data_IF_209191277695
#
_entry.id   IF_209191277695
#
_cell.length_a   1.000
_cell.length_b   1.000
_cell.length_c   1.000
_cell.angle_alpha   90.00
_cell.angle_beta   90.00
_cell.angle_gamma   90.00
#
_symmetry.space_group_name_H-M   'P 1'
#
loop_
_entity.id
_entity.type
_entity.pdbx_description
1 polymer ?
#
# COMPACT_ATOMS: atom_id res chain seq x y z
N UNK A 1 -3.03 -23.15 22.63
CA UNK A 1 -3.06 -22.41 21.33
C UNK A 1 -3.52 -23.10 20.08
N UNK A 2 -4.70 -22.99 19.44
CA UNK A 2 -4.67 -24.32 17.80
C UNK A 2 -4.70 -23.28 16.77
N UNK A 3 -3.72 -24.13 15.96
CA UNK A 3 -3.57 -23.66 14.72
C UNK A 3 -4.49 -23.96 13.88
N UNK A 4 -5.61 -22.91 13.19
CA UNK A 4 -6.26 -23.29 12.52
C UNK A 4 -5.62 -23.45 10.88
N UNK A 5 -5.65 -24.48 10.44
CA UNK A 5 -5.32 -25.02 9.11
C UNK A 5 -6.22 -24.71 8.03
N UNK A 6 -6.10 -23.00 7.59
CA UNK A 6 -6.46 -22.87 6.24
C UNK A 6 -6.61 -23.23 5.11
N UNK A 7 -7.01 -23.79 4.57
CA UNK A 7 -7.03 -24.27 2.80
C UNK A 7 -8.03 -23.30 2.67
N UNK A 8 -7.55 -22.90 1.51
CA UNK A 8 -9.10 -22.23 0.65
C UNK A 8 -9.97 -23.21 -0.42
N UNK A 9 -11.26 -23.37 0.19
CA UNK A 9 -12.38 -23.74 -0.96
C UNK A 9 -12.78 -23.49 -2.03
N UNK A 10 -12.96 -23.65 -3.47
CA UNK A 10 -13.47 -23.30 -4.34
C UNK A 10 -14.10 -22.43 -4.21
N UNK A 11 -14.22 -21.63 -5.50
CA UNK A 11 -15.11 -20.07 -5.42
C UNK A 11 -16.80 -20.87 -5.94
N UNK A 12 -17.50 -20.77 -4.78
CA UNK A 12 -19.09 -20.51 -5.00
C UNK A 12 -19.05 -19.17 -4.12
N UNK A 13 -20.67 -18.86 -5.00
CA UNK A 13 -21.16 -17.29 -4.18
C UNK A 13 -21.05 -16.94 -3.06
N UNK A 14 -20.12 -16.37 -2.48
CA UNK A 14 -19.22 -15.97 -1.12
C UNK A 14 -18.66 -16.66 -0.28
N UNK A 15 -17.73 -16.01 0.37
CA UNK A 15 -16.21 -16.94 0.88
C UNK A 15 -16.77 -17.79 1.73
N UNK A 16 -17.28 -18.52 1.77
CA UNK A 16 -17.19 -19.80 3.38
C UNK A 16 -15.84 -20.18 3.60
N UNK A 17 -15.62 -20.32 4.48
CA UNK A 17 -14.51 -21.00 5.51
C UNK A 17 -14.79 -22.19 5.70
N UNK A 18 -13.70 -23.60 5.85
CA UNK A 18 -14.43 -24.53 6.54
C UNK A 18 -13.54 -24.12 8.25
N UNK A 19 -14.50 -24.60 9.18
CA UNK A 19 -13.84 -23.92 10.51
C UNK A 19 -14.03 -25.54 10.89
N UNK A 20 -12.95 -26.82 11.32
CA UNK A 20 -13.18 -27.42 12.37
C UNK A 20 -12.84 -27.26 13.67
N UNK A 21 -14.43 -27.93 14.20
CA UNK A 21 -14.70 -27.23 15.54
C UNK A 21 -13.62 -28.96 16.92
N UNK A 22 -13.51 -28.22 17.66
CA UNK A 22 -13.43 -29.14 18.80
C UNK A 22 -13.50 -30.80 19.05
N UNK A 23 -14.54 -30.69 18.56
CA UNK A 23 -15.28 -32.49 18.49
C UNK A 23 -14.75 -32.92 17.01
N UNK A 24 -14.38 -32.38 16.40
CA UNK A 24 -14.08 -32.60 14.55
C UNK A 24 -14.98 -32.36 13.78
N UNK A 25 -15.90 -31.92 14.06
CA UNK A 25 -16.79 -31.59 12.97
C UNK A 25 -16.64 -30.06 12.25
N UNK A 26 -16.96 -30.35 10.60
CA UNK A 26 -16.74 -29.57 10.25
C UNK A 26 -17.71 -28.61 9.96
N UNK A 27 -17.88 -27.62 9.88
CA UNK A 27 -18.76 -26.20 9.97
C UNK A 27 -18.00 -25.00 9.02
N UNK A 28 -18.75 -25.08 7.95
CA UNK A 28 -19.16 -24.10 6.95
C UNK A 28 -19.70 -22.64 7.18
N UNK A 29 -18.93 -21.83 7.50
CA UNK A 29 -19.66 -20.34 8.26
C UNK A 29 -18.98 -19.12 6.95
N UNK A 30 -19.60 -18.14 6.49
CA UNK A 30 -19.30 -16.86 6.37
C UNK A 30 -18.63 -16.06 7.25
N UNK A 31 -17.76 -15.82 7.03
CA UNK A 31 -16.80 -15.11 7.87
C UNK A 31 -17.31 -13.47 8.58
N UNK A 32 -17.81 -13.09 7.18
CA UNK A 32 -19.09 -11.70 7.12
C UNK A 32 -19.48 -11.46 8.69
N UNK A 33 -20.55 -12.54 8.72
CA UNK A 33 -21.11 -12.72 10.38
C UNK A 33 -20.39 -12.76 11.16
N UNK A 34 -19.55 -13.60 11.43
CA UNK A 34 -18.84 -13.77 12.35
C UNK A 34 -17.99 -12.68 12.77
N UNK A 35 -17.19 -11.98 11.77
CA UNK A 35 -16.35 -10.88 11.80
C UNK A 35 -17.40 -9.81 12.78
N UNK A 36 -18.48 -9.54 12.42
CA UNK A 36 -19.21 -8.46 12.70
C UNK A 36 -19.74 -8.60 14.28
N UNK A 37 -19.65 -9.98 14.74
CA UNK A 37 -19.98 -10.24 15.83
C UNK A 37 -19.09 -10.05 16.62
N UNK A 38 -17.88 -10.26 16.32
CA UNK A 38 -16.42 -10.29 17.43
C UNK A 38 -16.45 -8.68 17.33
N UNK A 39 -16.17 -7.63 15.97
CA UNK A 39 -15.49 -6.46 15.92
C UNK A 39 -16.44 -5.55 16.34
N UNK A 40 -17.86 -5.76 15.34
CA UNK A 40 -18.44 -4.72 15.54
C UNK A 40 -18.71 -4.66 13.79
N UNK A 41 -19.70 -3.15 13.67
CA UNK A 41 -20.50 -3.11 12.45
C UNK A 41 -18.87 -2.61 11.17
N UNK A 42 -17.82 -1.64 12.09
CA UNK A 42 -17.12 -1.04 11.20
C UNK A 42 -16.41 -2.39 10.23
N UNK A 43 -15.96 -3.63 9.94
CA UNK A 43 -15.09 -4.09 9.18
C UNK A 43 -15.22 -4.63 8.41
N UNK A 44 -15.33 -4.16 6.81
CA UNK A 44 -15.86 -4.13 5.60
C UNK A 44 -14.40 -5.19 5.53
N UNK A 45 -15.26 -6.84 5.59
CA UNK A 45 -13.95 -7.87 4.99
C UNK A 45 -13.92 -7.80 3.25
N UNK A 46 -13.41 -6.84 2.82
CA UNK A 46 -13.06 -6.87 1.51
C UNK A 46 -11.70 -7.26 1.83
N UNK A 47 -11.46 -8.45 1.89
CA UNK A 47 -9.63 -8.77 1.97
C UNK A 47 -8.95 -8.43 1.00
N UNK A 48 -8.25 -7.10 1.20
CA UNK A 48 -7.23 -6.69 0.49
C UNK A 48 -5.96 -7.82 0.72
N UNK A 49 -5.68 -8.50 0.21
CA UNK A 49 -4.69 -9.62 0.47
C UNK A 49 -3.23 -8.30 0.38
N UNK A 50 -2.63 -8.89 1.22
CA UNK A 50 -0.97 -7.89 1.47
C UNK A 50 -0.27 -8.76 1.04
N UNK A 51 0.71 -8.37 0.49
CA UNK A 51 1.61 -8.64 -0.33
C UNK A 51 2.87 -9.41 0.69
N UNK A 52 3.78 -10.07 0.20
CA UNK A 52 4.53 -10.56 1.30
C UNK A 52 5.83 -9.57 1.76
N UNK A 53 5.52 -9.42 3.09
CA UNK A 53 6.27 -8.26 3.51
C UNK A 53 5.94 -7.02 3.67
N UNK A 54 4.52 -6.79 3.19
CA UNK A 54 3.81 -5.73 3.13
C UNK A 54 3.54 -5.05 4.12
N UNK A 55 3.72 -3.40 4.82
CA UNK A 55 3.60 -3.03 6.08
C UNK A 55 2.41 -1.54 5.61
N UNK A 56 1.90 -1.58 6.32
CA UNK A 56 0.74 -0.03 6.09
C UNK A 56 0.71 0.38 7.46
N UNK A 57 0.82 2.18 6.75
CA UNK A 57 1.00 3.10 7.48
C UNK A 57 -0.05 3.71 6.87
N UNK A 58 -0.78 4.72 8.19
CA UNK A 58 -1.63 5.54 8.24
C UNK A 58 -1.15 6.55 7.90
N UNK A 59 -1.82 7.59 6.34
CA UNK A 59 -1.27 8.84 5.74
C UNK A 59 -2.44 10.13 6.23
N UNK A 60 -3.61 9.61 7.15
CA UNK A 60 -4.42 10.63 7.22
C UNK A 60 -4.84 10.39 8.86
N UNK A 61 -5.22 11.66 9.82
CA UNK A 61 -5.23 11.77 11.08
C UNK A 61 -6.17 11.23 11.28
N UNK A 62 -7.20 10.89 10.90
CA UNK A 62 -8.62 9.87 11.07
C UNK A 62 -8.72 8.19 10.48
N UNK A 63 -7.58 7.51 10.33
CA UNK A 63 -7.15 6.45 9.88
C UNK A 63 -8.19 5.75 8.59
N UNK A 64 -8.52 6.58 7.65
CA UNK A 64 -9.22 6.02 6.13
C UNK A 64 -8.48 5.61 5.64
N UNK A 65 -7.16 6.50 5.50
CA UNK A 65 -6.19 6.21 4.35
C UNK A 65 -4.88 5.58 4.15
N UNK A 66 -4.00 4.59 4.06
CA UNK A 66 -2.90 3.86 4.27
C UNK A 66 -2.00 3.50 3.40
N UNK A 67 -0.97 3.96 2.95
CA UNK A 67 -0.09 3.65 2.69
C UNK A 67 0.74 2.52 2.76
N UNK A 68 1.10 1.44 1.76
CA UNK A 68 1.95 0.71 2.16
C UNK A 68 3.62 0.67 1.97
N UNK A 69 4.56 0.43 2.19
CA UNK A 69 5.63 -0.10 2.00
C UNK A 69 5.97 -0.49 0.17
N UNK A 70 4.91 -1.03 -0.58
CA UNK A 70 4.93 -1.67 -1.54
C UNK A 70 4.45 -0.43 -2.68
N UNK A 71 4.28 0.55 -2.17
CA UNK A 71 3.19 1.98 -2.59
C UNK A 71 1.87 1.76 -2.78
N UNK A 72 1.35 0.67 -2.48
CA UNK A 72 -0.16 0.74 -2.55
C UNK A 72 -0.60 1.95 -1.72
N UNK A 73 -2.19 1.69 -1.77
CA UNK A 73 -3.13 3.26 -1.27
C UNK A 73 -4.20 2.02 -0.93
N UNK A 74 -4.16 1.87 0.39
CA UNK A 74 -5.68 1.31 0.89
C UNK A 74 -6.70 2.86 1.58
N UNK A 75 -8.15 2.69 0.66
CA UNK A 75 -9.22 3.45 1.27
C UNK A 75 -9.57 2.69 2.29
N UNK A 76 -10.56 3.01 3.34
CA UNK A 76 -11.24 2.67 4.68
C UNK A 76 -12.92 3.94 4.38
N UNK A 77 -12.48 4.71 3.43
CA UNK A 77 -13.57 5.66 3.69
C UNK A 77 -14.62 5.07 2.73
N UNK A 78 -15.76 4.47 3.37
CA UNK A 78 -16.58 4.41 2.65
C UNK A 78 -17.56 2.93 3.26
N UNK A 79 -18.28 2.20 2.83
CA UNK A 79 -18.98 0.87 3.02
C UNK A 79 -17.73 -0.06 3.26
N UNK A 80 -16.78 -0.15 2.26
CA UNK A 80 -15.86 -1.18 1.84
C UNK A 80 -14.70 -0.91 1.59
N UNK A 81 -13.54 -1.65 2.32
CA UNK A 81 -12.24 -1.15 2.41
C UNK A 81 -11.91 -1.57 0.39
N UNK A 82 -10.70 -0.80 0.10
CA UNK A 82 -10.69 -0.98 -1.58
C UNK A 82 -8.86 -0.21 -1.28
N UNK A 83 -8.40 -0.77 -2.59
CA UNK A 83 -6.91 -0.22 -3.23
C UNK A 83 -7.34 1.12 -3.68
N UNK A 84 -7.06 1.72 -4.15
CA UNK A 84 -7.03 3.39 -4.78
C UNK A 84 -6.29 2.71 -5.80
N UNK A 85 -6.96 3.02 -7.23
CA UNK A 85 -5.87 2.94 -8.18
C UNK A 85 -4.70 4.23 -8.56
N UNK A 86 -3.72 4.19 -8.66
CA UNK A 86 -2.85 5.23 -8.57
C UNK A 86 -3.33 5.26 -10.16
N UNK A 87 -2.78 6.60 -10.84
CA UNK A 87 -3.14 7.16 -12.29
C UNK A 87 -1.33 8.06 -12.66
N UNK A 88 -0.94 8.25 -13.65
CA UNK A 88 0.02 8.82 -14.18
C UNK A 88 0.13 10.13 -14.50
N UNK A 89 0.96 11.26 -13.94
CA UNK A 89 0.65 12.19 -14.43
C UNK A 89 1.43 12.79 -15.53
N UNK A 90 1.47 13.94 -16.16
CA UNK A 90 2.33 14.57 -17.66
C UNK A 90 3.77 13.83 -17.11
N UNK A 91 4.53 13.83 -16.15
CA UNK A 91 5.63 13.63 -15.87
C UNK A 91 6.25 11.97 -15.75
N UNK A 92 5.15 10.94 -15.92
CA UNK A 92 5.44 9.75 -15.51
C UNK A 92 5.12 9.51 -13.72
N UNK A 93 5.23 10.32 -13.26
CA UNK A 93 4.59 10.08 -11.82
C UNK A 93 3.24 9.49 -11.32
N UNK A 94 3.11 8.65 -10.61
CA UNK A 94 2.14 7.34 -10.05
C UNK A 94 1.26 8.89 -9.06
N UNK A 95 0.16 9.03 -8.93
CA UNK A 95 -0.61 10.06 -8.11
C UNK A 95 -1.49 9.03 -7.45
N UNK A 96 -2.35 9.46 -6.43
CA UNK A 96 -3.64 9.15 -5.99
C UNK A 96 -4.58 10.62 -5.57
N UNK A 97 -5.83 10.54 -5.44
CA UNK A 97 -6.52 11.44 -5.30
C UNK A 97 -6.93 10.91 -3.51
N UNK A 98 -6.84 11.62 -2.66
CA UNK A 98 -7.29 11.57 -1.07
C UNK A 98 -8.10 11.84 -0.86
N UNK A 99 -9.65 11.79 -0.51
CA UNK A 99 -10.93 13.00 0.42
C UNK A 99 -10.87 12.80 1.84
N UNK A 100 -10.07 13.41 2.55
CA UNK A 100 -10.12 14.20 3.95
C UNK A 100 -10.58 15.37 4.25
N UNK A 101 -11.85 15.48 3.59
CA UNK A 101 -12.72 16.87 4.24
C UNK A 101 -12.59 17.13 2.33
N UNK A 102 -11.84 17.50 1.97
CA UNK A 102 -11.14 17.83 0.89
C UNK A 102 -10.63 17.23 -0.62
N UNK A 103 -10.78 16.63 -1.81
CA UNK A 103 -10.14 15.95 -2.61
C UNK A 103 -8.99 16.60 -2.82
N UNK A 104 -7.77 16.05 -2.09
CA UNK A 104 -6.39 16.63 -2.78
C UNK A 104 -5.32 15.31 -3.38
N UNK A 105 -5.21 15.64 -4.31
CA UNK A 105 -3.89 14.98 -4.91
C UNK A 105 -2.47 14.44 -4.61
N UNK A 106 -1.99 13.59 -4.27
CA UNK A 106 -0.92 12.78 -3.58
C UNK A 106 -0.46 12.17 -4.67
N UNK A 107 1.60 12.03 -5.15
CA UNK A 107 2.33 11.70 -5.69
C UNK A 107 2.82 10.23 -4.64
N UNK A 108 2.42 9.30 -5.26
CA UNK A 108 2.70 7.53 -4.18
C UNK A 108 4.08 7.84 -3.49
N UNK A 109 5.26 8.03 -4.49
CA UNK A 109 6.35 7.82 -3.97
C UNK A 109 6.54 9.05 -2.78
N UNK A 110 6.24 10.24 -2.83
CA UNK A 110 6.42 10.89 -1.44
C UNK A 110 5.39 10.39 -0.70
N UNK A 111 4.74 9.92 -0.49
CA UNK A 111 3.93 9.22 0.68
C UNK A 111 4.54 8.14 1.03
N UNK A 112 4.75 7.45 0.59
CA UNK A 112 5.69 5.84 0.84
C UNK A 112 6.95 6.73 1.42
N UNK A 113 7.76 7.61 1.16
CA UNK A 113 8.93 8.02 1.47
C UNK A 113 8.87 8.59 2.78
N UNK A 114 7.39 9.89 3.16
CA UNK A 114 6.91 10.16 4.35
C UNK A 114 6.78 9.54 5.12
N UNK A 115 5.66 8.05 5.15
CA UNK A 115 5.55 7.49 5.81
C UNK A 115 7.05 5.97 6.73
N UNK A 116 7.46 5.98 5.46
CA UNK A 116 9.07 4.99 5.77
C UNK A 116 10.48 5.19 5.87
N UNK A 117 10.70 5.81 4.99
CA UNK A 117 11.89 6.48 5.08
C UNK A 117 12.67 7.81 5.97
N UNK A 118 12.97 7.04 6.87
CA UNK A 118 13.54 8.70 7.94
C UNK A 118 14.65 9.77 7.40
N UNK A 119 14.15 11.12 7.28
CA UNK A 119 14.81 12.33 6.51
C UNK A 119 15.97 13.11 7.58
N UNK A 120 17.40 12.86 7.08
CA UNK A 120 18.17 13.02 7.95
C UNK A 120 18.49 14.91 8.18
N UNK A 121 17.93 15.48 6.88
CA UNK A 121 17.67 16.58 6.90
C UNK A 121 16.98 17.16 5.87
N UNK A 122 15.33 17.55 6.12
CA UNK A 122 14.51 17.89 5.69
C UNK A 122 14.26 19.06 4.74
N UNK A 123 15.59 19.94 5.28
CA UNK A 123 15.41 21.26 4.71
C UNK A 123 16.33 21.21 3.65
N UNK A 124 17.38 20.38 3.46
CA UNK A 124 18.10 20.22 2.05
C UNK A 124 17.42 18.92 1.37
N UNK A 125 17.15 17.69 1.71
CA UNK A 125 16.42 16.98 1.10
C UNK A 125 15.08 16.85 1.26
N UNK A 126 14.75 17.66 0.04
CA UNK A 126 13.27 17.87 0.19
C UNK A 126 12.79 17.29 -1.33
N UNK A 127 13.23 16.54 -2.14
CA UNK A 127 13.29 15.36 -3.39
C UNK A 127 13.52 13.86 -3.03
N UNK A 128 12.52 13.49 -3.40
CA UNK A 128 12.40 11.54 -3.47
C UNK A 128 12.75 11.54 -4.98
N UNK A 129 14.00 10.40 -4.92
CA UNK A 129 14.30 10.28 -6.25
C UNK A 129 14.04 8.60 -5.85
N UNK A 130 14.00 7.86 -7.22
CA UNK A 130 13.63 6.99 -7.65
C UNK A 130 14.94 5.95 -8.44
N UNK A 131 15.80 5.29 -6.85
CA UNK A 131 16.83 4.81 -7.65
C UNK A 131 17.18 3.96 -9.22
N UNK A 132 16.32 3.50 -9.78
CA UNK A 132 16.24 2.86 -10.44
C UNK A 132 15.38 3.11 -11.99
N UNK A 133 15.42 4.99 -11.41
CA UNK A 133 14.61 5.62 -12.84
C UNK A 133 13.47 5.07 -12.96
N UNK A 134 12.88 4.46 -12.65
CA UNK A 134 10.72 3.82 -12.63
C UNK A 134 10.50 4.83 -11.74
N UNK A 135 9.62 5.97 -12.17
CA UNK A 135 8.69 6.37 -11.33
C UNK A 135 7.47 5.82 -10.96
N UNK A 136 7.19 4.60 -11.65
CA UNK A 136 6.34 3.64 -11.19
C UNK A 136 6.49 3.01 -9.99
N UNK A 137 7.73 2.89 -10.06
CA UNK A 137 8.30 1.53 -9.14
C UNK A 137 8.60 2.25 -7.98
N UNK A 138 7.22 2.33 -6.88
CA UNK A 138 7.21 3.18 -5.61
C UNK A 138 7.27 2.66 -4.58
N UNK A 139 8.47 1.26 -4.27
CA UNK A 139 8.79 0.54 -3.35
C UNK A 139 9.72 1.59 -2.59
N UNK A 140 9.54 1.01 -1.06
CA UNK A 140 10.75 2.02 -0.50
C UNK A 140 11.70 1.70 -0.55
N UNK A 141 12.45 0.17 -0.77
CA UNK A 141 13.59 0.24 -1.05
C UNK A 141 14.06 0.78 -1.97
N UNK A 142 13.11 1.46 -3.24
CA UNK A 142 13.66 2.40 -4.60
C UNK A 142 13.58 3.55 -4.02
N UNK A 143 13.16 3.97 -2.93
CA UNK A 143 13.49 5.73 -2.82
C UNK A 143 14.19 5.65 -2.05
N UNK A 144 14.65 7.33 -2.03
CA UNK A 144 15.68 7.62 -1.43
C UNK A 144 15.45 9.06 -1.17
N UNK A 145 15.87 9.98 -0.12
CA UNK A 145 15.75 11.47 0.25
C UNK A 145 17.14 11.92 -0.32
N UNK A 146 16.93 12.72 -1.17
CA UNK A 146 17.96 13.88 -1.83
C UNK A 146 17.91 15.23 -1.87
N UNK A 147 18.94 16.00 -1.45
CA UNK A 147 18.64 17.01 -2.00
C UNK A 147 18.50 17.23 -4.32
N UNK A 148 17.91 18.41 -4.32
CA UNK A 148 17.54 18.75 -6.25
C UNK A 148 18.78 19.24 -6.59
N UNK A 149 19.79 19.30 -6.06
CA UNK A 149 21.27 19.31 -6.78
C UNK A 149 22.09 18.05 -7.28
N UNK A 150 21.33 16.88 -5.65
CA UNK A 150 21.93 15.54 -6.01
C UNK A 150 21.35 14.66 -7.04
N UNK A 151 19.66 15.01 -7.09
CA UNK A 151 19.07 14.59 -7.47
C UNK A 151 19.51 14.80 -9.00
N UNK A 152 19.40 15.99 -9.58
CA UNK A 152 19.74 16.89 -10.93
C UNK A 152 21.38 15.76 -10.82
N UNK A 153 22.34 15.19 -10.30
CA UNK A 153 23.79 14.77 -11.03
C UNK A 153 23.48 13.26 -10.50
N UNK A 154 22.22 12.65 -9.86
CA UNK A 154 22.14 11.03 -10.14
C UNK A 154 21.71 10.74 -11.88
N UNK A 155 20.56 11.78 -11.94
CA UNK A 155 19.82 11.07 -13.20
C UNK A 155 20.72 11.39 -14.07
N UNK A 156 21.62 12.64 -14.28
CA UNK A 156 22.60 13.01 -15.21
C UNK A 156 23.79 11.83 -14.89
N UNK A 157 24.49 11.20 -13.97
CA UNK A 157 25.52 9.77 -14.08
C UNK A 157 25.07 8.52 -14.46
N UNK A 158 23.32 8.14 -14.22
CA UNK A 158 22.60 6.84 -15.02
C UNK A 158 22.26 7.29 -16.01
N UNK A 159 21.94 8.64 -17.00
CA UNK A 159 21.63 8.90 -18.24
C UNK A 159 22.69 8.19 -18.71
N UNK A 160 24.01 8.95 -18.40
CA UNK A 160 25.41 8.68 -19.22
C UNK A 160 26.05 6.91 -19.14
N UNK A 161 25.66 6.58 -17.80
CA UNK A 161 25.94 4.62 -17.87
C UNK A 161 24.83 3.99 -19.17
N UNK A 162 23.78 4.19 -18.78
CA UNK A 162 22.62 3.86 -20.33
C UNK A 162 23.20 4.28 -21.32
N UNK A 163 23.69 5.31 -22.00
CA UNK A 163 24.27 5.26 -23.22
C UNK A 163 25.67 4.94 -23.95
N UNK A 164 26.35 4.93 -22.56
CA UNK A 164 27.66 4.00 -22.57
C UNK A 164 27.80 2.55 -23.17
N UNK A 165 26.67 1.72 -22.48
CA UNK A 165 26.23 0.41 -22.80
C UNK A 165 25.52 -0.09 -24.38
N UNK A 166 24.86 0.86 -25.08
CA UNK A 166 24.33 1.22 -26.54
C UNK A 166 25.92 0.86 -27.89
#
# INVERSE_FOLDING_TARGET
METANKQPIRKGKGERYKLTTADGKSVYRAIKPLYRRAFGKEYSLDLIEDLDGEEWKPIDRRGKYYISNRGRVKSFXGKRTRLLKPYSNQRGYLRVDIRDGHRRTYLVHQLVALSFIPNDNPIEKDTVDHIDMDKTNNRVENLRWLSRADNARAYQKQRKEVSADE
#
